data_IF_428068753584
#
_entry.id   IF_428068753584
#
_cell.length_a   1.000
_cell.length_b   1.000
_cell.length_c   1.000
_cell.angle_alpha   90.00
_cell.angle_beta   90.00
_cell.angle_gamma   90.00
#
_symmetry.space_group_name_H-M   'P 1'
#
loop_
_entity.id
_entity.type
_entity.pdbx_description
1 polymer ?
#
# COMPACT_ATOMS: atom_id res chain seq x y z
N UNK A 1 1.82 -24.33 -26.99
CA UNK A 1 1.12 -22.90 -27.77
C UNK A 1 0.29 -21.65 -26.90
N UNK A 2 0.78 -20.62 -26.94
CA UNK A 2 0.35 -19.38 -26.63
C UNK A 2 -0.82 -19.66 -26.67
N UNK A 3 -1.93 -19.11 -25.99
CA UNK A 3 -3.42 -18.43 -26.25
C UNK A 3 -3.54 -17.14 -26.74
N UNK A 4 -3.62 -16.49 -27.36
CA UNK A 4 -4.45 -15.25 -27.41
C UNK A 4 -4.42 -14.30 -26.66
N UNK A 5 -4.18 -12.75 -26.52
CA UNK A 5 -4.70 -12.29 -25.75
C UNK A 5 -5.91 -11.58 -25.85
N UNK A 6 -7.03 -11.56 -25.12
CA UNK A 6 -8.47 -10.89 -25.53
C UNK A 6 -8.05 -9.44 -26.03
N UNK A 7 -8.54 -9.35 -27.21
CA UNK A 7 -8.31 -7.53 -27.48
C UNK A 7 -9.23 -6.66 -26.03
N UNK A 8 -10.38 -7.76 -25.89
CA UNK A 8 -11.26 -6.11 -24.64
C UNK A 8 -11.21 -7.03 -23.71
N UNK A 9 -10.89 -7.25 -22.60
CA UNK A 9 -11.19 -8.50 -21.44
C UNK A 9 -12.20 -7.98 -20.71
N UNK A 10 -12.71 -8.54 -20.07
CA UNK A 10 -14.16 -8.28 -19.54
C UNK A 10 -13.69 -8.70 -17.96
N UNK A 11 -12.99 -9.66 -17.84
CA UNK A 11 -12.79 -10.16 -16.40
C UNK A 11 -11.25 -10.21 -16.21
N UNK A 12 -10.54 -9.42 -15.65
CA UNK A 12 -9.40 -9.96 -15.10
C UNK A 12 -9.11 -10.22 -13.65
N UNK A 13 -8.54 -11.40 -13.94
CA UNK A 13 -7.76 -11.69 -12.74
C UNK A 13 -6.80 -11.11 -12.12
N UNK A 14 -5.92 -11.05 -11.13
CA UNK A 14 -5.26 -10.56 -10.51
C UNK A 14 -4.61 -11.38 -9.14
N UNK A 15 -3.64 -11.84 -9.67
CA UNK A 15 -2.94 -12.94 -8.83
C UNK A 15 -1.65 -12.48 -8.08
N UNK A 16 -1.37 -12.40 -6.58
CA UNK A 16 -0.40 -12.07 -5.70
C UNK A 16 -0.28 -13.20 -4.08
N UNK A 17 0.62 -12.59 -3.72
CA UNK A 17 1.02 -13.10 -2.89
C UNK A 17 2.12 -13.28 -1.92
N UNK A 18 1.83 -13.07 -0.44
CA UNK A 18 2.61 -12.39 0.28
C UNK A 18 2.04 -12.07 1.50
N UNK A 19 3.20 -11.16 2.71
CA UNK A 19 2.26 -10.35 3.80
C UNK A 19 1.29 -9.43 3.14
N UNK A 20 0.01 -9.59 4.09
CA UNK A 20 -1.24 -8.93 3.57
C UNK A 20 -0.51 -7.09 4.43
N UNK A 21 0.60 -7.04 4.41
CA UNK A 21 0.84 -5.75 4.70
C UNK A 21 0.01 -4.55 3.55
N UNK A 22 -0.79 -3.36 4.58
CA UNK A 22 -0.97 -2.33 3.19
C UNK A 22 -0.21 -1.92 2.44
N UNK A 23 1.01 -1.34 2.57
CA UNK A 23 2.05 -1.13 1.44
C UNK A 23 2.55 -2.06 0.59
N UNK A 24 1.97 -3.47 0.99
CA UNK A 24 2.57 -4.16 -0.13
C UNK A 24 1.41 -4.87 -0.99
N UNK A 25 0.14 -4.82 -1.15
CA UNK A 25 -0.58 -4.84 -1.61
C UNK A 25 -1.01 -3.51 -1.91
N UNK A 26 -1.48 -2.25 -1.36
CA UNK A 26 -1.57 -1.00 -1.67
C UNK A 26 -0.55 -0.42 -3.10
N UNK A 27 0.57 -1.14 -3.51
CA UNK A 27 1.46 -0.64 -4.04
C UNK A 27 0.88 -0.98 -5.83
N UNK A 28 0.32 -2.11 -5.42
CA UNK A 28 -0.21 -3.09 -6.55
C UNK A 28 -1.74 -2.08 -7.18
N UNK A 29 -1.80 -1.47 -6.70
CA UNK A 29 -3.03 -0.16 -7.21
C UNK A 29 -2.71 0.88 -8.61
N UNK A 30 -1.28 0.80 -8.65
CA UNK A 30 -0.67 1.39 -9.84
C UNK A 30 -0.82 0.91 -10.80
N UNK A 31 -0.11 -0.66 -11.03
CA UNK A 31 -1.04 -1.84 -12.20
C UNK A 31 -1.99 -1.69 -12.35
N UNK A 32 -3.02 -1.82 -11.34
CA UNK A 32 -4.75 -1.63 -12.22
C UNK A 32 -5.45 -0.77 -12.52
N UNK A 33 -4.52 0.94 -11.98
CA UNK A 33 -4.79 1.97 -12.95
C UNK A 33 -4.87 2.13 -13.88
N UNK A 34 -3.44 1.36 -14.48
CA UNK A 34 -3.10 1.03 -15.65
C UNK A 34 -3.39 0.23 -16.10
N UNK A 35 -4.20 -0.85 -15.71
CA UNK A 35 -5.14 -1.73 -16.51
C UNK A 35 -6.23 -0.88 -16.88
N UNK A 36 -7.00 -0.59 -16.29
CA UNK A 36 -7.84 0.37 -16.01
C UNK A 36 -8.37 1.55 -16.95
N UNK A 37 -6.85 1.90 -17.05
CA UNK A 37 -6.85 3.11 -18.68
C UNK A 37 -6.76 2.38 -19.62
N UNK A 38 -5.58 0.84 -19.33
CA UNK A 38 -5.44 0.10 -20.67
C UNK A 38 -7.08 -0.49 -21.37
N UNK A 39 -8.05 -0.51 -20.47
CA UNK A 39 -9.51 -1.60 -20.47
C UNK A 39 -10.59 -1.04 -19.42
N UNK A 40 -11.19 0.45 -19.55
CA UNK A 40 -11.74 1.23 -18.80
C UNK A 40 -13.26 -0.09 -17.75
N UNK A 41 -13.68 -0.87 -19.33
CA UNK A 41 -14.78 -1.39 -18.58
C UNK A 41 -14.38 -3.05 -18.17
N UNK A 42 -12.72 -3.41 -17.61
CA UNK A 42 -12.45 -4.71 -17.48
C UNK A 42 -12.81 -4.75 -16.03
N UNK A 43 -13.57 -5.50 -15.40
CA UNK A 43 -13.41 -5.66 -14.17
C UNK A 43 -12.31 -6.40 -13.71
N UNK A 44 -11.64 -6.09 -12.56
CA UNK A 44 -10.56 -6.67 -12.10
C UNK A 44 -10.78 -7.09 -10.94
N UNK A 45 -10.21 -8.69 -10.64
CA UNK A 45 -10.61 -9.65 -9.08
C UNK A 45 -9.04 -9.90 -8.97
N UNK A 46 -9.23 -9.54 -7.37
CA UNK A 46 -7.72 -9.84 -6.90
C UNK A 46 -8.06 -11.12 -6.11
N UNK A 47 -7.24 -11.95 -6.70
CA UNK A 47 -6.73 -13.09 -5.72
C UNK A 47 -5.61 -13.03 -4.73
N UNK A 48 -5.90 -12.88 -3.91
CA UNK A 48 -4.58 -12.85 -2.82
C UNK A 48 -4.07 -14.36 -2.08
N UNK A 49 -3.56 -15.22 -2.43
CA UNK A 49 -3.03 -16.14 -1.64
C UNK A 49 -2.34 -15.82 -0.16
N UNK A 50 -3.24 -15.80 0.58
CA UNK A 50 -2.53 -15.20 1.86
C UNK A 50 -1.50 -16.00 2.56
N UNK A 51 -0.43 -15.90 3.64
CA UNK A 51 0.44 -16.73 4.26
C UNK A 51 -0.48 -16.98 5.64
N UNK A 52 -0.73 -15.82 6.28
CA UNK A 52 -1.00 -15.43 7.62
C UNK A 52 -2.32 -14.58 7.43
N UNK A 53 -3.61 -15.24 7.18
CA UNK A 53 -4.52 -14.73 7.52
C UNK A 53 -5.30 -13.70 8.61
N UNK A 54 -6.15 -12.37 8.08
CA UNK A 54 -6.46 -11.96 9.12
C UNK A 54 -5.88 -10.50 9.66
N UNK A 55 -5.31 -10.18 8.20
CA UNK A 55 -4.86 -9.04 7.98
C UNK A 55 -5.89 -7.29 8.33
N UNK A 56 -5.62 -6.33 8.70
CA UNK A 56 -6.94 -5.87 8.73
C UNK A 56 -6.61 -4.93 7.36
N UNK A 57 -5.47 -5.15 6.39
CA UNK A 57 -5.88 -4.46 5.32
C UNK A 57 -6.89 -5.42 4.55
N UNK A 58 -6.70 -6.40 4.87
CA UNK A 58 -7.71 -7.41 3.52
C UNK A 58 -9.18 -6.58 3.52
N UNK A 59 -9.46 -5.98 4.17
CA UNK A 59 -10.98 -5.43 4.65
C UNK A 59 -10.75 -3.61 3.92
N UNK A 60 -9.40 -2.98 3.87
CA UNK A 60 -9.50 -2.29 3.11
C UNK A 60 -9.40 -2.60 1.64
N UNK A 61 -8.50 -3.57 1.22
CA UNK A 61 -8.38 -3.67 -0.36
C UNK A 61 -8.79 -4.44 -0.87
N UNK A 62 -10.23 -5.26 0.03
CA UNK A 62 -11.75 -5.57 -0.59
C UNK A 62 -12.75 -4.44 -1.24
N UNK A 63 -12.66 -3.40 -0.35
CA UNK A 63 -13.58 -2.15 -0.96
C UNK A 63 -12.70 -0.78 -2.04
N UNK A 64 -11.21 -1.44 -2.64
CA UNK A 64 -10.32 -0.75 -3.09
C UNK A 64 -11.57 -0.67 -4.34
N UNK A 65 -11.78 0.73 -4.64
CA UNK A 65 -12.62 1.36 -5.34
C UNK A 65 -12.20 0.80 -6.94
N UNK A 66 -10.82 0.33 -7.49
CA UNK A 66 -10.77 -0.08 -8.70
C UNK A 66 -10.64 -1.99 -9.09
N UNK A 67 -11.18 -2.57 -8.14
CA UNK A 67 -11.47 -3.95 -7.92
C UNK A 67 -12.76 -3.99 -7.80
N UNK A 68 -13.57 -4.91 -8.61
CA UNK A 68 -15.16 -5.46 -8.73
C UNK A 68 -14.97 -6.38 -7.27
N UNK A 69 -14.03 -7.00 -7.39
CA UNK A 69 -14.12 -8.30 -6.19
C UNK A 69 -12.37 -8.31 -5.71
N UNK A 70 -12.35 -8.78 -4.46
CA UNK A 70 -10.71 -9.57 -3.76
C UNK A 70 -11.28 -10.61 -2.92
N UNK A 71 -10.63 -11.56 -3.04
CA UNK A 71 -10.57 -13.48 -2.53
C UNK A 71 -9.45 -13.19 -1.86
N UNK A 72 -9.21 -13.81 -0.59
CA UNK A 72 -8.10 -13.57 0.22
C UNK A 72 -8.34 -15.54 0.40
N UNK A 73 -7.23 -16.19 -0.25
CA UNK A 73 -7.50 -17.80 0.13
C UNK A 73 -5.49 -18.21 0.69
N UNK A 74 -6.04 -18.68 2.64
CA UNK A 74 -5.12 -18.97 2.89
C UNK A 74 -4.42 -19.98 2.56
N UNK A 75 -3.15 -19.63 2.32
CA UNK A 75 -2.13 -21.08 1.94
C UNK A 75 -1.39 -21.42 3.47
N UNK A 76 -1.86 -22.86 3.81
CA UNK A 76 -1.58 -23.06 4.72
C UNK A 76 -0.47 -24.02 4.29
N UNK A 77 0.58 -23.36 4.44
CA UNK A 77 2.00 -24.27 4.87
C UNK A 77 2.24 -24.77 5.97
N UNK A 78 2.58 -26.01 5.81
CA UNK A 78 3.08 -27.04 7.01
C UNK A 78 4.64 -27.57 6.44
N UNK A 79 4.79 -28.37 7.18
CA UNK A 79 5.88 -29.56 7.14
C UNK A 79 5.91 -31.16 6.29
N UNK A 80 6.04 -31.61 5.02
CA UNK A 80 6.07 -32.17 4.79
C UNK A 80 7.42 -33.22 4.55
N UNK A 81 7.47 -34.59 5.58
CA UNK A 81 8.62 -34.82 5.31
C UNK A 81 9.94 -33.42 5.63
N UNK A 82 10.74 -33.29 5.25
CA UNK A 82 11.86 -32.55 5.15
C UNK A 82 11.58 -30.95 4.26
N UNK A 83 10.39 -31.30 3.42
CA UNK A 83 10.10 -29.96 2.97
C UNK A 83 9.06 -28.87 3.57
N UNK A 84 9.30 -27.64 3.40
CA UNK A 84 8.50 -26.53 3.89
C UNK A 84 7.45 -26.34 2.19
N UNK A 85 5.62 -26.30 2.54
CA UNK A 85 5.39 -26.25 1.86
C UNK A 85 3.60 -26.17 2.07
N UNK A 86 3.48 -25.76 0.74
CA UNK A 86 1.61 -26.59 0.70
C UNK A 86 1.40 -27.54 0.81
N UNK A 87 0.56 -28.79 1.60
CA UNK A 87 -0.11 -30.09 1.59
C UNK A 87 -0.94 -30.56 0.79
N UNK A 88 -1.32 -31.65 0.39
CA UNK A 88 -2.02 -32.40 -0.75
C UNK A 88 -3.19 -31.65 -0.26
N UNK A 89 -3.84 -32.05 1.47
CA UNK A 89 -5.01 -31.25 1.58
C UNK A 89 -5.20 -30.07 1.52
N UNK A 90 -4.29 -28.98 2.02
CA UNK A 90 -4.60 -27.70 1.78
C UNK A 90 -4.72 -27.50 -0.17
N UNK A 91 -4.48 -28.13 -0.73
CA UNK A 91 -4.08 -28.10 -2.01
C UNK A 91 -5.65 -28.18 -2.45
N UNK A 92 -6.24 -29.15 -2.39
CA UNK A 92 -7.21 -29.80 -2.32
C UNK A 92 -8.83 -28.69 -2.06
N UNK A 93 -8.34 -28.18 -0.62
CA UNK A 93 -9.40 -27.06 -0.19
C UNK A 93 -8.87 -25.76 -1.20
N UNK A 94 -7.90 -25.28 -1.42
CA UNK A 94 -7.94 -24.27 -2.25
C UNK A 94 -8.32 -24.28 -3.73
N UNK A 95 -8.36 -25.29 -4.42
CA UNK A 95 -8.60 -25.83 -5.36
C UNK A 95 -10.29 -25.58 -5.82
N UNK A 96 -10.59 -26.66 -4.28
CA UNK A 96 -12.31 -26.08 -4.00
C UNK A 96 -13.23 -25.11 -4.41
N UNK A 97 -11.71 -24.03 -3.29
CA UNK A 97 -12.21 -22.54 -3.49
C UNK A 97 -12.62 -21.78 -4.70
N UNK A 98 -10.89 -22.09 -5.71
CA UNK A 98 -10.64 -21.56 -7.19
C UNK A 98 -11.31 -22.08 -7.73
N UNK A 99 -12.22 -23.52 -7.58
CA UNK A 99 -13.06 -23.79 -8.98
C UNK A 99 -14.29 -23.34 -8.35
N UNK A 100 -14.68 -22.80 -7.25
CA UNK A 100 -16.60 -22.07 -6.71
C UNK A 100 -15.84 -20.56 -7.26
N UNK A 101 -14.83 -19.85 -7.62
CA UNK A 101 -14.43 -18.74 -7.73
C UNK A 101 -14.57 -18.57 -9.21
N UNK A 102 -13.78 -19.64 -9.86
CA UNK A 102 -13.79 -19.68 -11.27
C UNK A 102 -15.24 -19.86 -12.32
N UNK A 103 -15.98 -20.85 -11.72
CA UNK A 103 -17.61 -20.39 -12.05
C UNK A 103 -18.27 -18.79 -12.01
N UNK A 104 -17.76 -18.17 -10.85
CA UNK A 104 -18.54 -16.64 -10.79
C UNK A 104 -17.57 -15.68 -11.57
N UNK A 105 -16.69 -15.54 -11.50
CA UNK A 105 -15.45 -14.82 -12.07
C UNK A 105 -15.57 -14.95 -13.63
N UNK A 106 -15.12 -16.51 -14.03
CA UNK A 106 -14.74 -17.13 -15.45
C UNK A 106 -13.90 -15.86 -16.35
N UNK A 107 -12.89 -15.31 -15.66
CA UNK A 107 -11.66 -15.08 -16.02
C UNK A 107 -11.05 -15.02 -17.97
N UNK A 108 -11.14 -14.17 -18.17
CA UNK A 108 -10.86 -13.62 -19.57
C UNK A 108 -9.59 -13.71 -19.84
N UNK A 109 -8.54 -13.24 -18.98
CA UNK A 109 -7.52 -12.81 -19.06
C UNK A 109 -6.71 -13.13 -17.49
N UNK A 110 -5.68 -13.80 -16.85
CA UNK A 110 -5.33 -13.81 -15.64
C UNK A 110 -3.66 -14.03 -15.54
N UNK A 111 -3.19 -12.88 -14.84
CA UNK A 111 -1.79 -12.10 -14.11
C UNK A 111 -1.45 -12.59 -12.98
N UNK A 112 -0.66 -13.00 -13.23
CA UNK A 112 0.13 -13.49 -11.94
C UNK A 112 1.72 -12.40 -11.33
N UNK A 113 0.81 -11.49 -10.53
CA UNK A 113 2.01 -10.16 -9.98
C UNK A 113 3.25 -10.79 -9.11
N UNK A 114 3.14 -12.05 -9.07
CA UNK A 114 3.49 -12.64 -7.68
C UNK A 114 5.00 -12.95 -8.05
N UNK A 115 6.15 -12.09 -7.62
CA UNK A 115 7.57 -12.66 -8.80
C UNK A 115 8.46 -14.01 -7.64
N UNK A 116 7.51 -14.39 -6.55
CA UNK A 116 8.32 -15.02 -5.58
C UNK A 116 7.10 -16.65 -5.45
N UNK A 117 7.40 -18.01 -5.16
CA UNK A 117 6.96 -18.73 -4.74
C UNK A 117 6.43 -19.51 -6.20
N UNK A 118 6.00 -20.74 -5.85
CA UNK A 118 5.28 -21.43 -7.16
C UNK A 118 3.79 -21.67 -6.85
N UNK A 119 3.63 -21.40 -5.85
CA UNK A 119 1.95 -22.03 -5.38
C UNK A 119 0.84 -20.83 -6.54
N UNK A 120 1.32 -19.54 -6.68
CA UNK A 120 0.44 -18.30 -7.50
C UNK A 120 0.67 -18.99 -9.11
N UNK A 121 1.75 -19.47 -9.61
CA UNK A 121 2.01 -20.12 -10.71
C UNK A 121 0.95 -21.48 -11.13
N UNK A 122 0.92 -22.22 -10.05
CA UNK A 122 0.28 -23.29 -10.46
C UNK A 122 -1.56 -22.98 -10.15
N UNK A 123 -1.82 -21.92 -9.28
CA UNK A 123 -2.91 -21.67 -9.65
C UNK A 123 -3.26 -20.56 -10.89
N UNK A 124 -2.56 -19.97 -11.02
CA UNK A 124 -2.49 -19.17 -12.74
C UNK A 124 -3.11 -20.65 -13.71
N UNK A 125 -1.88 -21.58 -14.17
CA UNK A 125 -2.17 -22.62 -14.92
C UNK A 125 -3.51 -23.58 -14.95
N UNK A 126 -3.63 -23.17 -13.64
CA UNK A 126 -4.69 -24.23 -13.26
C UNK A 126 -6.25 -23.42 -13.32
N UNK A 127 -6.35 -22.41 -13.14
CA UNK A 127 -7.51 -21.68 -13.87
C UNK A 127 -6.80 -21.30 -15.55
N UNK A 128 -5.95 -21.11 -16.33
CA UNK A 128 -5.60 -21.21 -17.69
C UNK A 128 -6.27 -22.32 -17.37
N UNK A 129 -5.93 -23.59 -17.71
CA UNK A 129 -6.98 -24.66 -17.87
C UNK A 129 -8.52 -24.83 -17.47
N UNK A 130 -8.74 -24.75 -16.66
CA UNK A 130 -10.39 -24.56 -16.54
C UNK A 130 -11.12 -23.27 -17.31
N UNK A 131 -10.42 -22.07 -17.56
CA UNK A 131 -11.53 -21.16 -17.33
C UNK A 131 -11.20 -20.65 -19.38
N UNK A 132 -10.04 -21.64 -20.11
CA UNK A 132 -9.82 -21.30 -21.20
C UNK A 132 -8.80 -19.61 -21.56
N UNK A 133 -8.85 -18.98 -20.67
CA UNK A 133 -8.29 -17.67 -20.70
C UNK A 133 -6.65 -17.46 -20.91
N UNK A 134 -5.65 -16.68 -21.81
CA UNK A 134 -4.34 -16.91 -21.34
C UNK A 134 -4.14 -16.47 -20.38
N UNK A 135 -2.33 -16.65 -20.09
CA UNK A 135 -2.13 -16.43 -18.50
C UNK A 135 -0.42 -15.81 -18.45
N UNK A 136 -0.61 -14.37 -18.25
CA UNK A 136 0.61 -13.79 -18.06
C UNK A 136 1.38 -13.92 -16.91
N UNK A 137 2.75 -14.05 -16.62
CA UNK A 137 3.20 -13.68 -15.31
C UNK A 137 4.89 -13.74 -15.58
N UNK A 138 5.12 -13.13 -14.18
CA UNK A 138 6.85 -12.89 -13.66
C UNK A 138 7.29 -14.33 -14.33
N UNK A 139 8.63 -14.40 -15.08
CA UNK A 139 9.49 -15.38 -15.00
C UNK A 139 10.56 -14.77 -14.22
N UNK A 140 10.87 -15.17 -12.62
CA UNK A 140 11.78 -14.47 -11.73
C UNK A 140 12.97 -15.84 -11.56
N UNK A 141 12.04 -16.87 -11.57
CA UNK A 141 13.53 -18.01 -11.63
C UNK A 141 13.26 -19.17 -12.85
N UNK A 142 14.20 -19.73 -12.74
CA UNK A 142 14.66 -20.20 -14.34
C UNK A 142 13.61 -21.75 -14.19
N UNK A 143 12.57 -21.63 -15.74
CA UNK A 143 11.40 -22.94 -15.36
C UNK A 143 10.30 -22.21 -15.47
N UNK A 144 10.49 -21.00 -14.21
CA UNK A 144 8.87 -20.73 -13.80
C UNK A 144 8.02 -20.08 -15.11
N UNK A 145 8.73 -19.56 -16.10
CA UNK A 145 8.24 -18.62 -17.44
C UNK A 145 7.36 -19.46 -18.53
N UNK A 146 7.59 -21.25 -18.11
CA UNK A 146 6.90 -22.34 -18.83
C UNK A 146 5.30 -22.27 -18.58
N UNK A 147 5.00 -21.88 -17.60
CA UNK A 147 4.04 -22.02 -16.20
C UNK A 147 3.11 -21.17 -17.56
N UNK A 148 3.34 -20.16 -18.13
CA UNK A 148 2.67 -18.74 -18.19
C UNK A 148 2.42 -18.90 -19.75
N UNK A 149 0.99 -18.24 -20.77
CA UNK A 149 1.37 -18.19 -22.17
C UNK A 149 2.05 -16.94 -22.43
N UNK A 150 2.59 -15.70 -21.41
CA UNK A 150 3.10 -15.32 -21.51
C UNK A 150 4.36 -14.56 -20.71
N UNK A 151 5.47 -14.54 -20.59
CA UNK A 151 5.94 -14.37 -19.74
C UNK A 151 7.01 -13.30 -19.07
N UNK A 152 6.95 -12.71 -18.61
CA UNK A 152 7.59 -11.04 -18.09
C UNK A 152 9.47 -11.68 -17.52
N UNK A 153 10.07 -10.78 -17.93
CA UNK A 153 11.29 -10.85 -17.36
C UNK A 153 11.41 -10.92 -15.84
N UNK A 154 12.38 -11.37 -15.51
CA UNK A 154 13.66 -11.22 -13.88
C UNK A 154 13.04 -9.77 -13.06
N UNK A 155 12.99 -9.06 -12.09
CA UNK A 155 12.92 -8.25 -11.67
C UNK A 155 14.11 -7.47 -12.18
N UNK A 156 15.47 -8.13 -12.02
CA UNK A 156 16.73 -7.70 -12.23
C UNK A 156 16.90 -7.33 -13.67
N UNK A 157 16.13 -8.06 -14.33
CA UNK A 157 16.19 -7.69 -15.84
C UNK A 157 15.01 -6.69 -16.36
N UNK A 158 14.13 -6.52 -16.35
CA UNK A 158 13.07 -5.76 -16.13
C UNK A 158 13.88 -4.30 -15.53
N UNK A 159 14.31 -4.00 -14.33
CA UNK A 159 14.51 -3.03 -14.00
C UNK A 159 16.06 -2.85 -15.17
N UNK A 160 17.15 -3.56 -15.53
CA UNK A 160 18.11 -3.01 -16.24
C UNK A 160 17.39 -2.66 -17.24
N UNK A 161 16.28 -3.51 -18.37
CA UNK A 161 15.91 -2.67 -19.75
C UNK A 161 15.01 -1.36 -19.02
N UNK A 162 14.80 -0.93 -18.57
CA UNK A 162 13.86 0.22 -18.33
C UNK A 162 14.92 1.73 -17.34
N UNK A 163 16.13 0.88 -17.45
CA UNK A 163 17.08 1.37 -16.50
C UNK A 163 16.92 2.09 -15.07
N UNK A 164 16.55 1.46 -14.47
CA UNK A 164 16.00 1.80 -12.98
C UNK A 164 17.04 1.51 -12.08
N UNK A 165 16.99 2.09 -10.89
CA UNK A 165 17.78 2.03 -9.71
C UNK A 165 17.71 0.62 -9.49
N UNK A 166 18.48 -0.35 -8.45
CA UNK A 166 18.50 -1.45 -7.82
C UNK A 166 19.08 -1.20 -6.36
N UNK A 167 18.11 -1.48 -5.33
CA UNK A 167 16.84 -2.49 -5.71
C UNK A 167 15.95 -0.81 -6.48
N UNK A 168 14.79 -1.63 -6.96
CA UNK A 168 13.82 -0.45 -8.16
C UNK A 168 13.01 -0.11 -7.05
N UNK A 169 12.01 0.55 -7.02
CA UNK A 169 10.79 0.78 -6.57
C UNK A 169 9.88 -0.43 -6.22
N UNK A 170 9.39 -0.57 -5.27
CA UNK A 170 8.91 -1.55 -5.18
C UNK A 170 6.95 -1.82 -6.26
N UNK A 171 7.06 -1.02 -6.19
CA UNK A 171 5.53 -0.46 -7.14
C UNK A 171 6.02 -0.80 -8.65
N UNK A 172 7.60 -1.39 -9.45
CA UNK A 172 7.39 -1.78 -10.25
C UNK A 172 7.17 -2.84 -10.51
N UNK A 173 7.80 -3.82 -9.24
CA UNK A 173 7.30 -5.29 -9.52
C UNK A 173 6.34 -5.88 -10.26
N UNK A 174 4.70 -5.13 -10.01
CA UNK A 174 3.75 -5.62 -10.73
C UNK A 174 3.95 -5.50 -12.54
N UNK A 175 4.91 -4.95 -12.82
CA UNK A 175 4.97 -4.39 -14.03
C UNK A 175 5.95 -5.04 -15.03
N UNK A 176 6.56 -6.18 -14.06
CA UNK A 176 7.21 -7.44 -14.60
C UNK A 176 6.47 -8.14 -15.58
N UNK A 177 5.62 -8.64 -14.71
CA UNK A 177 4.48 -9.58 -15.27
C UNK A 177 3.99 -8.48 -16.46
N UNK A 178 3.35 -7.67 -16.31
CA UNK A 178 3.10 -6.62 -17.37
C UNK A 178 3.67 -6.63 -18.80
N UNK A 179 4.96 -6.23 -18.55
CA UNK A 179 5.85 -6.10 -19.82
C UNK A 179 5.70 -7.38 -20.80
N UNK A 180 5.55 -8.64 -20.69
CA UNK A 180 5.26 -9.34 -21.51
C UNK A 180 3.88 -9.36 -22.53
N UNK A 181 3.00 -8.33 -21.79
CA UNK A 181 2.06 -8.11 -22.73
C UNK A 181 1.84 -5.94 -23.25
N UNK A 182 3.33 -5.56 -23.05
CA UNK A 182 3.47 -4.82 -23.75
C UNK A 182 2.93 -3.04 -22.57
N UNK A 183 2.72 -4.00 -21.31
CA UNK A 183 2.23 -2.48 -20.69
C UNK A 183 3.57 -2.29 -19.72
N UNK A 184 3.33 -0.88 -19.24
CA UNK A 184 4.29 -0.36 -18.36
C UNK A 184 4.23 0.85 -17.20
N UNK A 185 4.76 1.02 -16.44
CA UNK A 185 4.43 1.87 -15.40
C UNK A 185 3.68 3.54 -15.68
N UNK A 186 5.15 3.81 -16.79
CA UNK A 186 4.85 5.39 -16.90
C UNK A 186 4.82 6.27 -16.05
N UNK A 187 5.19 6.38 -14.70
CA UNK A 187 4.78 7.22 -14.10
C UNK A 187 3.75 7.00 -12.90
N UNK A 188 2.78 6.42 -12.95
CA UNK A 188 1.85 5.83 -12.78
C UNK A 188 2.08 5.76 -11.07
N UNK A 189 1.25 6.70 -10.27
CA UNK A 189 1.31 6.14 -8.65
C UNK A 189 0.89 5.08 -8.17
N UNK A 190 0.61 5.01 -6.80
CA UNK A 190 -0.42 3.97 -6.19
C UNK A 190 -1.43 5.16 -5.66
N UNK A 191 -2.86 4.79 -6.12
CA UNK A 191 -4.06 5.20 -6.15
C UNK A 191 -4.81 4.74 -4.75
N UNK A 192 -5.97 5.61 -4.15
CA UNK A 192 -6.73 5.24 -2.95
C UNK A 192 -7.80 6.25 -3.09
N UNK A 193 -8.48 6.04 -2.79
CA UNK A 193 -10.06 6.72 -2.60
C UNK A 193 -10.39 7.00 -0.88
N UNK A 194 -10.86 7.72 -0.72
CA UNK A 194 -11.67 7.91 0.40
C UNK A 194 -12.56 7.19 0.68
N UNK A 195 -12.92 5.48 1.76
CA UNK A 195 -13.60 4.92 1.96
C UNK A 195 -14.80 5.45 2.23
N UNK A 196 -16.03 5.30 1.98
CA UNK A 196 -17.64 5.53 2.90
C UNK A 196 -17.47 5.45 4.56
N UNK A 197 -16.86 4.67 4.91
CA UNK A 197 -16.45 4.09 6.04
C UNK A 197 -15.54 5.99 6.73
N UNK A 198 -14.57 5.88 6.23
CA UNK A 198 -13.39 7.18 6.05
C UNK A 198 -14.69 8.44 6.17
N UNK A 199 -15.06 8.65 5.47
CA UNK A 199 -16.08 9.75 4.83
C UNK A 199 -16.89 10.04 6.05
N UNK A 200 -17.67 9.06 6.21
CA UNK A 200 -18.83 9.01 7.59
C UNK A 200 -17.90 9.08 9.08
N UNK A 201 -16.48 8.82 9.16
CA UNK A 201 -15.81 9.43 9.93
C UNK A 201 -15.25 10.48 10.50
N UNK A 202 -14.94 11.11 9.09
CA UNK A 202 -14.56 12.63 8.76
C UNK A 202 -15.74 13.50 9.06
N UNK A 203 -16.71 13.02 8.52
CA UNK A 203 -18.20 14.26 8.89
C UNK A 203 -18.33 14.46 10.26
N UNK A 204 -18.49 13.12 11.23
CA UNK A 204 -18.65 13.48 12.40
C UNK A 204 -17.94 14.10 13.00
N UNK A 205 -16.16 13.55 12.73
CA UNK A 205 -15.12 13.91 13.20
C UNK A 205 -15.09 15.67 13.43
N UNK A 206 -15.60 16.80 12.28
CA UNK A 206 -15.42 17.45 11.76
C UNK A 206 -16.91 18.30 12.71
N UNK A 207 -17.95 17.45 12.92
CA UNK A 207 -18.70 17.87 13.79
C UNK A 207 -18.77 18.22 15.43
N UNK A 208 -17.57 17.10 15.52
CA UNK A 208 -17.14 17.19 17.30
C UNK A 208 -16.22 18.22 17.23
N UNK A 209 -14.99 18.20 16.50
CA UNK A 209 -14.71 19.36 16.00
C UNK A 209 -14.54 20.88 15.09
N UNK A 210 -15.36 21.37 15.59
CA UNK A 210 -15.67 22.34 14.47
C UNK A 210 -15.07 23.87 14.85
N UNK A 211 -13.86 24.01 15.66
CA UNK A 211 -12.67 24.46 15.73
C UNK A 211 -11.51 24.24 15.39
N UNK A 212 -11.33 22.82 15.04
CA UNK A 212 -9.68 21.83 14.79
C UNK A 212 -9.22 22.77 14.11
N UNK A 213 -9.25 23.59 13.18
CA UNK A 213 -8.67 24.54 12.13
C UNK A 213 -7.74 23.64 11.64
N UNK A 214 -6.45 24.05 11.20
CA UNK A 214 -5.31 23.36 10.52
C UNK A 214 -5.12 21.98 11.37
N UNK A 215 -4.78 20.97 11.10
CA UNK A 215 -4.97 19.32 11.11
C UNK A 215 -3.26 18.72 10.68
N UNK A 216 -2.55 18.10 11.73
CA UNK A 216 -1.55 17.61 11.10
C UNK A 216 -1.83 16.14 11.66
N UNK A 217 -1.71 15.21 10.99
CA UNK A 217 -1.76 13.47 10.78
C UNK A 217 -0.24 12.85 11.75
N UNK A 218 0.03 12.34 12.35
CA UNK A 218 1.16 11.92 12.98
C UNK A 218 1.44 10.52 13.10
N UNK A 219 2.08 9.85 11.92
CA UNK A 219 2.06 8.24 12.02
C UNK A 219 3.35 7.78 12.61
N UNK A 220 3.65 7.54 13.74
CA UNK A 220 4.98 7.51 14.48
C UNK A 220 5.00 5.70 14.79
N UNK A 221 3.76 5.12 15.08
CA UNK A 221 3.61 3.79 14.52
C UNK A 221 4.81 2.77 13.89
N UNK A 222 6.02 1.51 13.93
CA UNK A 222 6.09 0.88 13.79
C UNK A 222 5.55 -0.49 14.93
N UNK A 223 4.60 -0.72 14.96
CA UNK A 223 4.43 -1.97 15.83
C UNK A 223 4.18 -3.24 15.23
N UNK A 224 4.52 -3.84 13.68
CA UNK A 224 4.53 -4.49 13.42
C UNK A 224 5.89 -5.21 13.71
N UNK A 225 6.11 -6.84 14.27
CA UNK A 225 7.14 -6.95 14.42
C UNK A 225 8.66 -7.16 13.51
N UNK A 226 9.49 -6.28 14.31
CA UNK A 226 10.93 -5.90 13.66
C UNK A 226 10.68 -4.55 12.92
N UNK A 227 9.80 -4.13 12.94
CA UNK A 227 9.81 -2.59 12.23
C UNK A 227 10.31 -1.59 12.88
N UNK A 228 10.32 -2.03 14.59
CA UNK A 228 10.80 -1.56 15.36
C UNK A 228 11.72 -0.06 15.07
N UNK A 229 12.85 -0.79 14.42
CA UNK A 229 14.00 0.88 13.99
C UNK A 229 14.37 0.62 12.62
N UNK A 230 12.88 0.80 12.08
CA UNK A 230 11.98 2.05 11.53
C UNK A 230 11.72 3.44 11.78
N UNK A 231 11.65 3.57 12.99
CA UNK A 231 11.22 4.63 13.46
C UNK A 231 11.90 5.79 13.93
N UNK A 232 11.44 6.95 13.78
CA UNK A 232 12.08 8.21 13.72
C UNK A 232 12.67 8.06 16.08
N UNK A 233 13.94 8.87 15.73
CA UNK A 233 13.79 9.11 16.99
C UNK A 233 12.66 9.97 17.44
N UNK A 234 11.99 10.02 18.67
CA UNK A 234 10.72 10.68 19.25
C UNK A 234 11.54 12.37 19.41
N UNK A 235 12.11 12.19 20.00
CA UNK A 235 12.95 13.79 20.37
C UNK A 235 12.98 14.56 19.05
N UNK A 236 13.72 14.02 17.94
CA UNK A 236 13.81 14.75 16.70
C UNK A 236 12.39 15.49 16.45
N UNK A 237 11.33 14.64 16.34
CA UNK A 237 10.12 14.63 15.94
C UNK A 237 9.32 15.72 16.65
N UNK A 238 9.36 15.63 18.16
CA UNK A 238 9.03 16.79 18.98
C UNK A 238 9.41 17.86 19.39
N UNK A 239 10.73 17.60 18.79
CA UNK A 239 11.28 19.52 18.79
C UNK A 239 10.80 19.86 17.28
N UNK A 240 11.15 19.22 16.01
CA UNK A 240 10.52 20.10 15.10
C UNK A 240 9.12 20.40 15.03
N UNK A 241 7.89 19.52 15.50
CA UNK A 241 6.80 19.67 15.76
C UNK A 241 6.55 21.16 16.38
N UNK A 242 7.51 20.82 17.56
CA UNK A 242 6.75 22.28 18.71
C UNK A 242 7.37 23.46 18.15
N UNK A 243 8.64 23.39 17.02
CA UNK A 243 9.29 24.62 16.68
C UNK A 243 7.95 24.87 15.22
N UNK A 244 7.17 24.10 14.91
CA UNK A 244 6.22 24.28 13.82
C UNK A 244 4.85 24.61 14.54
N UNK A 245 4.52 24.34 15.51
CA UNK A 245 3.10 24.90 16.16
C UNK A 245 3.11 25.93 16.25
N UNK A 246 4.53 26.27 17.41
CA UNK A 246 4.57 28.02 17.58
C UNK A 246 4.48 29.03 15.99
N UNK A 247 4.89 28.23 15.27
CA UNK A 247 4.95 29.56 14.09
C UNK A 247 3.53 29.45 13.06
N UNK A 248 2.23 28.26 13.51
CA UNK A 248 1.20 27.27 12.80
C UNK A 248 0.86 26.69 13.71
N UNK A 249 0.11 27.60 14.36
CA UNK A 249 -0.82 26.77 15.79
C UNK A 249 -1.88 25.57 14.56
N UNK A 250 -1.92 24.23 15.54
CA UNK A 250 -2.62 22.90 14.78
C UNK A 250 -2.86 22.01 15.73
N UNK A 251 -4.08 21.32 15.30
CA UNK A 251 -4.37 20.08 15.67
C UNK A 251 -3.30 19.12 15.34
N UNK A 252 -2.96 18.33 16.68
CA UNK A 252 -1.97 16.81 15.93
C UNK A 252 -2.71 15.83 16.28
N UNK A 253 -3.01 14.55 15.41
CA UNK A 253 -3.69 13.56 15.31
C UNK A 253 -2.59 12.74 15.03
N UNK A 254 -2.50 11.92 16.42
CA UNK A 254 -1.61 10.38 16.92
C UNK A 254 -2.03 9.61 15.92
N UNK A 255 -1.52 8.77 15.14
CA UNK A 255 -1.96 7.33 14.62
C UNK A 255 -1.72 6.50 15.24
N UNK A 256 -1.79 5.08 14.92
CA UNK A 256 -1.61 3.85 15.16
C UNK A 256 -2.38 2.91 15.42
N UNK A 257 -1.99 1.56 15.48
CA UNK A 257 -2.37 0.09 15.90
C UNK A 257 -2.76 0.30 17.70
N UNK A 258 -3.04 -0.54 18.03
CA UNK A 258 -4.18 -0.23 19.77
C UNK A 258 -2.44 -0.06 20.62
N UNK A 259 -1.20 -1.01 19.89
CA UNK A 259 -0.01 -1.51 20.84
C UNK A 259 0.52 -0.38 19.92
N UNK A 260 0.42 0.89 19.98
CA UNK A 260 1.28 2.08 19.45
C UNK A 260 0.78 2.89 20.57
N UNK A 261 -0.48 3.10 21.33
CA UNK A 261 -0.52 4.33 22.10
C UNK A 261 0.83 4.21 23.25
N UNK A 262 1.55 3.52 23.69
CA UNK A 262 2.30 3.69 24.79
C UNK A 262 3.67 4.27 23.99
N UNK A 263 3.53 4.53 22.82
CA UNK A 263 4.80 5.34 21.71
C UNK A 263 4.19 6.82 21.86
N UNK A 264 2.96 6.74 21.17
CA UNK A 264 2.24 7.88 21.37
C UNK A 264 2.37 8.72 22.75
N UNK A 265 1.95 7.89 23.37
CA UNK A 265 2.06 8.67 25.04
C UNK A 265 3.84 9.29 25.47
N UNK A 266 4.84 8.22 24.70
CA UNK A 266 6.07 9.24 24.83
C UNK A 266 6.32 9.96 24.34
N UNK A 267 6.06 10.41 22.92
CA UNK A 267 5.90 11.14 22.00
C UNK A 267 5.38 12.78 22.88
N UNK A 268 4.32 12.21 23.21
CA UNK A 268 3.29 13.59 23.82
C UNK A 268 3.81 13.93 25.04
N UNK A 269 4.84 13.11 25.88
CA UNK A 269 5.87 13.96 27.09
C UNK A 269 6.48 14.56 26.57
N UNK A 270 7.52 14.00 25.63
CA UNK A 270 8.69 14.68 24.92
C UNK A 270 7.90 16.25 23.83
N UNK A 271 6.73 16.12 23.50
CA UNK A 271 6.19 17.02 23.02
C UNK A 271 5.37 18.22 24.27
N UNK A 272 5.30 17.66 25.12
CA UNK A 272 4.82 18.91 26.16
C UNK A 272 5.91 19.45 26.79
N UNK A 273 7.22 18.84 26.95
CA UNK A 273 8.51 19.23 27.57
C UNK A 273 9.03 20.63 26.64
N UNK A 274 8.42 20.61 25.45
CA UNK A 274 8.79 21.78 24.55
C UNK A 274 7.53 22.74 24.25
N UNK A 275 6.44 22.91 24.09
CA UNK A 275 5.14 23.30 24.14
C UNK A 275 4.34 23.91 24.86
N UNK A 276 4.89 23.39 26.31
CA UNK A 276 4.03 23.99 26.90
C UNK A 276 2.56 23.54 27.18
N UNK A 277 2.31 22.55 25.88
CA UNK A 277 0.49 22.37 26.19
C UNK A 277 0.60 20.98 24.96
N UNK A 278 -0.80 20.18 25.76
CA UNK A 278 -1.10 19.03 25.00
C UNK A 278 -2.47 19.03 24.48
N UNK A 279 -2.96 20.36 24.53
CA UNK A 279 -4.43 20.35 24.54
C UNK A 279 -4.78 20.37 22.93
N UNK A 280 -3.56 20.32 22.14
CA UNK A 280 -3.67 20.09 20.57
C UNK A 280 -3.51 19.12 19.95
N UNK A 281 -3.57 17.88 21.11
CA UNK A 281 -3.05 16.89 20.62
C UNK A 281 -4.30 15.90 20.40
N UNK A 282 -4.85 14.86 19.66
CA UNK A 282 -5.79 13.92 19.93
C UNK A 282 -5.36 12.39 19.15
N UNK A 283 -4.84 11.75 20.14
CA UNK A 283 -4.50 9.90 20.03
C UNK A 283 -5.47 9.21 19.44
N UNK A 284 -5.42 8.82 18.13
CA UNK A 284 -6.48 7.96 17.50
C UNK A 284 -5.37 6.43 17.82
N UNK A 285 -4.31 6.60 18.28
CA UNK A 285 -3.91 5.15 18.80
C UNK A 285 -5.61 3.82 18.60
N UNK A 286 -5.28 2.57 18.24
CA UNK A 286 -6.53 1.71 18.13
C UNK A 286 -7.97 2.70 17.93
N UNK A 287 -8.33 3.38 17.42
CA UNK A 287 -9.69 4.37 17.49
C UNK A 287 -9.88 4.50 16.27
N UNK A 288 -9.20 3.58 15.27
CA UNK A 288 -9.87 3.97 13.98
C UNK A 288 -9.57 2.65 13.44
N UNK A 289 -10.23 2.22 12.31
CA UNK A 289 -10.10 1.27 11.69
C UNK A 289 -9.26 1.39 10.23
N UNK A 290 -8.52 0.49 9.65
CA UNK A 290 -7.79 1.02 7.98
C UNK A 290 -8.46 1.79 6.96
N UNK A 291 -10.01 0.86 7.11
CA UNK A 291 -11.08 1.75 6.19
C UNK A 291 -10.96 3.63 6.80
N UNK A 292 -11.74 3.69 7.74
CA UNK A 292 -11.68 4.60 8.86
C UNK A 292 -10.48 5.74 8.69
N UNK A 293 -9.34 4.78 8.77
CA UNK A 293 -8.01 5.69 8.69
C UNK A 293 -7.94 6.85 7.16
N UNK A 294 -8.80 6.78 6.06
CA UNK A 294 -8.77 6.90 4.88
C UNK A 294 -9.75 8.24 4.85
N UNK A 295 -10.55 8.77 6.10
CA UNK A 295 -10.98 9.52 6.17
C UNK A 295 -10.08 10.82 7.02
N UNK A 296 -9.24 10.03 8.06
CA UNK A 296 -8.39 10.70 8.59
C UNK A 296 -7.29 11.48 8.26
N UNK A 297 -6.79 10.76 7.40
CA UNK A 297 -5.76 11.65 6.47
C UNK A 297 -6.24 12.40 5.50
N UNK A 298 -7.60 11.96 4.87
CA UNK A 298 -8.40 13.05 3.94
C UNK A 298 -8.47 14.69 4.56
N UNK A 299 -9.03 14.56 6.46
CA UNK A 299 -8.90 15.44 6.83
C UNK A 299 -7.69 16.39 7.14
N UNK A 300 -6.59 15.69 6.94
CA UNK A 300 -5.34 16.00 7.21
C UNK A 300 -4.42 17.07 6.24
N UNK A 301 -4.23 18.13 6.62
CA UNK A 301 -3.47 19.24 6.17
C UNK A 301 -2.59 18.76 5.58
N UNK A 302 -1.82 17.88 6.57
CA UNK A 302 0.08 17.40 6.38
C UNK A 302 -0.19 15.95 7.02
N UNK A 303 0.32 15.01 6.35
CA UNK A 303 0.93 13.63 6.68
C UNK A 303 2.39 13.33 7.10
N UNK A 304 2.56 13.26 8.33
CA UNK A 304 3.93 13.13 8.85
C UNK A 304 4.11 11.56 9.16
N UNK A 305 4.86 11.05 8.48
CA UNK A 305 4.85 9.46 8.67
C UNK A 305 6.27 8.73 8.72
N UNK A 306 6.17 7.78 9.23
CA UNK A 306 7.49 6.38 9.08
C UNK A 306 7.13 5.87 8.21
N UNK A 307 7.87 4.66 7.96
CA UNK A 307 7.93 3.65 6.29
C UNK A 307 7.15 2.56 6.75
N UNK A 308 5.68 3.04 6.98
CA UNK A 308 4.26 2.19 7.32
C UNK A 308 3.34 2.05 6.35
N UNK A 309 2.44 1.20 6.92
CA UNK A 309 1.30 1.52 5.91
C UNK A 309 0.75 2.94 5.72
N UNK A 310 0.18 3.60 6.94
CA UNK A 310 -0.06 4.75 6.97
C UNK A 310 0.55 6.01 6.02
N UNK A 311 1.68 5.67 5.87
CA UNK A 311 2.78 6.66 4.65
C UNK A 311 1.96 6.31 3.48
N UNK A 312 2.39 4.66 2.85
CA UNK A 312 1.59 4.76 1.50
C UNK A 312 -0.21 5.29 1.51
N UNK A 313 -0.81 5.17 2.29
CA UNK A 313 -2.09 5.41 2.46
C UNK A 313 -2.24 7.09 1.86
N UNK A 314 -1.31 7.75 2.69
CA UNK A 314 -1.53 9.42 3.01
C UNK A 314 -1.11 9.49 1.39
N UNK A 315 0.03 8.86 0.40
CA UNK A 315 0.83 8.72 -0.70
C UNK A 315 -0.30 8.68 -1.81
N UNK A 316 -1.28 7.67 -1.49
CA UNK A 316 -2.14 6.92 -2.49
C UNK A 316 -3.40 8.07 -2.96
N UNK A 317 -3.68 8.25 -1.60
CA UNK A 317 -4.94 9.71 -1.02
C UNK A 317 -4.46 11.22 -1.56
N UNK A 318 -2.95 11.41 -2.35
CA UNK A 318 -2.66 12.42 -2.70
C UNK A 318 -2.46 13.54 -1.64
N UNK A 319 -2.06 12.99 -0.15
CA UNK A 319 -1.92 14.13 0.58
C UNK A 319 -0.79 14.41 0.99
N UNK A 320 -0.76 16.03 0.86
CA UNK A 320 0.88 16.25 1.20
C UNK A 320 1.29 15.59 2.45
N UNK A 321 2.35 14.93 2.15
CA UNK A 321 3.51 13.89 3.28
C UNK A 321 4.65 14.11 3.31
N UNK A 322 5.26 14.24 4.43
CA UNK A 322 6.33 13.91 5.03
C UNK A 322 6.52 12.85 5.57
N UNK A 323 7.65 11.80 4.81
CA UNK A 323 8.02 10.66 5.20
C UNK A 323 9.37 10.78 5.93
N UNK A 324 9.72 9.99 7.50
CA UNK A 324 10.79 10.06 7.82
C UNK A 324 10.99 8.70 7.73
N UNK A 325 12.35 8.67 7.11
CA UNK A 325 13.19 7.14 7.04
C UNK A 325 14.29 7.08 7.72
N UNK A 326 14.73 6.36 8.84
CA UNK A 326 15.55 5.78 10.03
C UNK A 326 16.62 5.65 8.88
N UNK A 327 16.88 4.81 8.44
CA UNK A 327 17.59 4.67 6.88
C UNK A 327 17.38 4.73 5.70
N UNK A 328 18.39 4.63 4.76
CA UNK A 328 17.75 4.51 2.77
C UNK A 328 16.73 3.05 2.92
N UNK A 329 15.97 3.31 2.10
CA UNK A 329 15.22 2.25 1.79
C UNK A 329 14.54 2.71 0.57
N UNK A 330 15.31 2.60 -0.61
CA UNK A 330 15.02 3.79 -1.58
C UNK A 330 14.04 2.15 -2.83
N UNK A 331 13.68 0.92 -2.41
CA UNK A 331 12.34 0.48 -2.82
C UNK A 331 10.80 0.96 -2.18
N UNK A 332 10.60 1.86 -0.76
CA UNK A 332 9.70 2.12 -0.89
C UNK A 332 9.74 3.75 -0.67
N UNK A 333 10.20 4.48 -1.58
CA UNK A 333 10.49 5.61 -2.07
C UNK A 333 9.26 6.16 -3.24
N UNK A 334 8.40 7.68 -2.78
CA UNK A 334 6.93 7.34 -3.40
C UNK A 334 7.71 8.90 -3.74
N UNK A 335 7.96 9.11 -5.41
CA UNK A 335 8.33 10.27 -5.88
C UNK A 335 7.15 10.87 -6.45
N UNK A 336 6.18 11.66 -5.65
CA UNK A 336 5.34 12.70 -6.19
C UNK A 336 6.12 14.30 -5.76
N UNK A 337 4.82 15.46 -6.46
CA UNK A 337 4.77 16.80 -5.81
C UNK A 337 4.97 16.80 -4.35
N UNK A 338 3.78 16.15 -3.79
CA UNK A 338 3.66 16.22 -2.81
C UNK A 338 3.85 15.41 -1.63
N UNK A 339 5.10 14.61 -1.77
CA UNK A 339 5.86 13.89 -0.98
C UNK A 339 7.10 14.32 -1.13
N UNK A 340 7.90 14.27 0.39
CA UNK A 340 9.14 14.99 0.89
C UNK A 340 9.64 13.98 1.54
N UNK A 341 10.93 13.04 1.32
CA UNK A 341 11.52 12.31 1.97
C UNK A 341 13.01 12.94 2.57
N UNK A 342 12.71 12.59 4.00
CA UNK A 342 13.80 12.22 4.59
C UNK A 342 14.64 11.24 5.02
N UNK A 343 15.68 11.22 5.19
CA UNK A 343 16.55 10.17 5.59
C UNK A 343 17.78 10.50 6.86
N UNK A 344 17.44 9.86 8.28
CA UNK A 344 17.90 9.97 9.07
C UNK A 344 18.52 11.94 9.35
N UNK A 345 17.14 12.56 9.13
CA UNK A 345 17.56 13.61 9.19
C UNK A 345 17.35 14.44 10.44
N UNK A 346 17.96 15.86 10.98
CA UNK A 346 17.81 16.43 12.19
C UNK A 346 16.43 17.11 12.02
N UNK A 347 15.91 17.75 13.16
CA UNK A 347 14.71 17.99 13.79
C UNK A 347 14.99 19.60 12.92
N UNK A 348 15.94 20.30 12.93
CA UNK A 348 15.78 21.42 11.77
C UNK A 348 15.52 21.41 10.47
N UNK A 349 15.80 19.92 10.23
CA UNK A 349 15.43 19.84 8.51
C UNK A 349 14.14 19.38 8.52
N UNK A 350 13.60 17.92 9.51
CA UNK A 350 12.04 17.97 9.32
C UNK A 350 11.17 19.35 9.48
N UNK A 351 11.68 20.13 10.17
CA UNK A 351 11.09 21.58 10.75
C UNK A 351 11.16 22.27 9.35
N UNK A 352 12.22 22.20 8.70
CA UNK A 352 12.44 23.13 7.47
C UNK A 352 11.29 22.53 6.59
N UNK A 353 11.03 21.25 6.02
CA UNK A 353 10.53 20.33 5.12
C UNK A 353 8.96 20.51 5.55
N UNK A 354 8.59 20.63 6.67
CA UNK A 354 7.27 20.77 7.26
C UNK A 354 7.21 22.01 6.82
N UNK A 355 7.42 22.81 7.13
CA UNK A 355 7.58 24.56 6.80
C UNK A 355 7.26 24.91 5.53
N UNK A 356 8.13 24.23 3.92
CA UNK A 356 8.31 24.19 2.45
C UNK A 356 6.98 23.35 1.95
N UNK A 357 6.45 22.36 2.66
CA UNK A 357 5.00 21.84 2.28
C UNK A 357 4.08 21.89 2.69
N UNK A 358 3.97 22.81 3.77
CA UNK A 358 2.77 23.49 4.58
C UNK A 358 2.17 24.38 3.47
N UNK A 359 3.26 25.94 3.02
CA UNK A 359 3.21 26.62 2.50
C UNK A 359 2.81 26.16 1.02
N UNK A 360 3.85 25.22 0.44
CA UNK A 360 3.04 24.23 -1.16
C UNK A 360 1.28 24.26 -0.98
N UNK A 361 0.99 23.36 -0.12
CA UNK A 361 0.40 23.12 0.37
C UNK A 361 -1.41 24.29 0.43
N UNK A 362 -0.97 25.26 1.04
CA UNK A 362 -1.57 26.29 1.34
C UNK A 362 -1.78 27.39 0.28
N UNK A 363 -0.65 27.78 -0.54
CA UNK A 363 -0.68 28.41 -1.71
C UNK A 363 -1.44 27.16 -3.08
N UNK A 364 -1.63 26.16 -2.83
CA UNK A 364 -2.32 25.34 -3.61
C UNK A 364 -3.64 25.68 -3.86
N UNK A 365 -4.13 25.73 -2.60
CA UNK A 365 -5.45 25.82 -2.00
C UNK A 365 -6.38 27.05 -2.81
N UNK A 366 -5.70 28.48 -2.14
CA UNK A 366 -5.81 29.61 -2.47
C UNK A 366 -5.56 29.89 -4.09
N UNK A 367 -5.30 29.13 -5.16
CA UNK A 367 -5.50 29.48 -6.79
C UNK A 367 -6.49 28.39 -7.14
N UNK A 368 -7.13 27.55 -6.47
CA UNK A 368 -7.94 26.89 -6.69
C UNK A 368 -9.78 27.37 -6.11
N UNK A 369 -10.01 28.14 -5.57
CA UNK A 369 -10.59 28.85 -4.37
C UNK A 369 -11.34 29.90 -5.28
#
# INVERSE_FOLDING_TARGET
>A
MARPLPQRPQHILLIKAHSAGIGDILRSSAAWAVLKERWPEAELHLLFLNRWPGYPSEELIAAHHLLSSAHFIPLREGRWGSLRGVGPRAWRQIFRQLHALSLKIRPDLIIDHEPHGIETSIVARWWRRHCGAPAVGVAEVPGRGWLYDYAGPSLRRYARERSLAWPMDYTERDFAALAAIGLARRGQGIVLQETPAGRAWRIQWNRDNPRAGSVIALNIGCGTAGAAQKRPALEILATALGEFHQRQPHLLLLLGAAEEAPINADFVRLFAAQSGSTEHIQDLAGKTTLTELTGVLQRADLVLSSDSGPYHMAVALGRPTLVYFNFANPEHYHHHKHVRILVGASSSEVFTELCQLWEQNHRATKNHS
#
